data_IF_335581831340
#
_entry.id   IF_335581831340
#
_cell.length_a   1.000
_cell.length_b   1.000
_cell.length_c   1.000
_cell.angle_alpha   90.00
_cell.angle_beta   90.00
_cell.angle_gamma   90.00
#
_symmetry.space_group_name_H-M   'P 1'
#
loop_
_entity.id
_entity.type
_entity.pdbx_description
1 polymer ?
#
# COMPACT_ATOMS: atom_id res chain seq x y z
N UNK A 1 7.50 -20.03 9.50
CA UNK A 1 7.67 -19.10 8.86
C UNK A 1 6.59 -18.44 9.04
N UNK A 2 7.31 -16.64 8.98
CA UNK A 2 6.50 -15.26 9.09
C UNK A 2 6.16 -15.01 7.87
N UNK A 3 4.52 -14.44 7.26
CA UNK A 3 4.62 -13.56 6.43
C UNK A 3 4.63 -12.28 6.81
N UNK A 4 5.39 -11.65 6.23
CA UNK A 4 5.61 -10.06 6.19
C UNK A 4 4.40 -9.75 5.31
N UNK A 5 4.06 -8.39 6.41
CA UNK A 5 2.71 -7.29 6.07
C UNK A 5 2.72 -6.17 5.50
N UNK A 6 3.06 -5.52 4.57
CA UNK A 6 3.29 -4.21 4.26
C UNK A 6 2.22 -3.37 4.00
N UNK A 7 2.11 -2.36 4.69
CA UNK A 7 1.37 -1.45 4.63
C UNK A 7 1.28 0.40 4.54
N UNK A 8 0.65 1.17 5.13
CA UNK A 8 0.63 2.39 4.69
C UNK A 8 -0.21 3.45 5.67
N UNK A 9 -0.07 4.44 6.66
CA UNK A 9 -1.35 5.11 6.87
C UNK A 9 -1.37 6.18 5.36
N UNK A 10 -0.92 6.27 4.69
CA UNK A 10 -0.31 7.50 3.52
C UNK A 10 -1.40 7.04 2.79
N UNK A 11 -1.56 5.56 2.18
CA UNK A 11 -2.30 4.96 1.52
C UNK A 11 -3.98 5.67 1.72
N UNK A 12 -4.08 5.50 2.95
CA UNK A 12 -5.64 6.45 3.18
C UNK A 12 -5.71 7.87 2.60
N UNK A 13 -4.85 8.92 1.98
CA UNK A 13 -4.77 10.06 1.48
C UNK A 13 -5.33 9.81 0.38
N UNK A 14 -5.56 8.82 -0.18
CA UNK A 14 -5.59 8.59 -1.76
C UNK A 14 -7.08 9.02 -2.20
N UNK A 15 -7.11 10.10 -2.96
CA UNK A 15 -8.48 10.52 -3.79
C UNK A 15 -8.45 9.84 -5.32
N UNK A 16 -8.99 9.27 -5.27
CA UNK A 16 -9.29 8.33 -6.68
C UNK A 16 -10.58 9.07 -7.49
N UNK A 17 -11.18 10.47 -6.97
CA UNK A 17 -12.42 11.50 -7.40
C UNK A 17 -14.11 10.55 -6.92
N UNK A 18 -14.84 11.46 -7.08
CA UNK A 18 -16.61 11.20 -6.66
C UNK A 18 -16.74 10.27 -6.91
N UNK A 19 -17.51 8.92 -6.06
CA UNK A 19 -18.32 8.27 -6.35
C UNK A 19 -16.90 6.69 -7.49
N UNK A 20 -15.89 6.98 -7.06
CA UNK A 20 -14.89 5.76 -7.19
C UNK A 20 -14.95 4.72 -6.86
N UNK A 21 -14.84 3.76 -7.54
CA UNK A 21 -15.26 2.21 -6.56
C UNK A 21 -13.54 1.91 -6.16
N UNK A 22 -12.67 2.16 -6.46
CA UNK A 22 -11.32 2.58 -5.83
C UNK A 22 -11.30 3.63 -5.13
N UNK A 23 -11.01 3.17 -3.47
CA UNK A 23 -11.17 4.09 -2.65
C UNK A 23 -10.21 3.71 -1.18
N UNK A 24 -9.88 4.55 -0.52
CA UNK A 24 -9.81 4.14 1.29
C UNK A 24 -10.19 2.79 1.88
N UNK A 25 -11.52 3.09 1.44
CA UNK A 25 -11.77 2.26 2.68
C UNK A 25 -12.06 0.63 2.13
N UNK A 26 -11.34 0.38 0.97
CA UNK A 26 -10.84 -1.04 0.83
C UNK A 26 -9.78 -1.62 1.47
N UNK A 27 -9.02 -0.68 1.81
CA UNK A 27 -7.75 -0.57 2.56
C UNK A 27 -7.92 -1.16 4.07
N UNK A 28 -8.98 0.14 4.78
CA UNK A 28 -9.48 0.14 5.77
C UNK A 28 -10.39 -1.13 6.28
N UNK A 29 -10.92 -1.98 5.22
CA UNK A 29 -11.76 -3.08 5.43
C UNK A 29 -10.55 -4.47 5.64
N UNK A 30 -9.57 -4.41 4.99
CA UNK A 30 -9.00 -5.44 4.66
C UNK A 30 -7.66 -5.35 6.18
N UNK A 31 -7.91 -4.71 7.08
CA UNK A 31 -7.09 -3.85 8.22
C UNK A 31 -7.77 -4.01 9.15
N UNK A 32 -8.98 -4.07 9.65
CA UNK A 32 -10.26 -4.27 9.95
C UNK A 32 -10.21 -6.08 9.93
N UNK A 33 -10.06 -6.56 9.40
CA UNK A 33 -10.34 -8.19 9.08
C UNK A 33 -8.78 -8.93 9.60
N UNK A 34 -7.93 -8.34 9.46
CA UNK A 34 -6.59 -8.71 9.63
C UNK A 34 -6.37 -8.43 11.46
N UNK A 35 -7.53 -7.81 11.96
CA UNK A 35 -7.21 -7.27 13.47
C UNK A 35 -8.16 -8.43 14.20
N UNK A 36 -8.95 -9.31 13.33
CA UNK A 36 -9.88 -10.10 14.31
C UNK A 36 -9.24 -11.29 13.52
N UNK A 37 -8.28 -11.47 13.29
CA UNK A 37 -7.49 -13.15 12.81
C UNK A 37 -6.37 -12.94 14.32
N UNK A 38 -5.62 -14.43 14.77
CA UNK A 38 -5.10 -14.38 15.74
C UNK A 38 -3.67 -15.10 15.25
N UNK A 39 -3.31 -14.15 14.45
CA UNK A 39 -1.85 -14.29 13.59
C UNK A 39 -1.24 -13.83 14.31
N UNK A 40 -0.63 -13.64 15.61
CA UNK A 40 0.43 -12.49 16.42
C UNK A 40 1.69 -13.34 15.41
N UNK A 41 2.16 -13.86 15.58
CA UNK A 41 3.93 -14.10 15.42
C UNK A 41 3.73 -14.85 13.88
N UNK A 42 2.63 -14.71 13.32
CA UNK A 42 2.42 -15.65 11.73
C UNK A 42 2.59 -14.10 10.90
N UNK A 43 1.80 -13.30 11.44
CA UNK A 43 1.88 -11.79 10.37
C UNK A 43 2.89 -10.67 11.25
N UNK A 44 3.92 -10.69 10.28
CA UNK A 44 5.07 -9.75 10.86
C UNK A 44 4.79 -8.10 10.02
N UNK A 45 4.04 -6.87 10.81
CA UNK A 45 4.41 -6.01 9.80
C UNK A 45 5.27 -5.58 9.98
N UNK A 46 5.86 -4.71 8.73
CA UNK A 46 7.05 -3.79 8.12
C UNK A 46 6.92 -3.02 7.47
N UNK A 47 7.32 -1.86 8.23
CA UNK A 47 7.29 -0.37 7.64
C UNK A 47 8.11 -0.20 6.09
N UNK A 48 7.15 0.26 5.25
CA UNK A 48 7.86 0.63 3.70
C UNK A 48 8.75 1.51 3.71
N UNK A 49 9.24 1.56 2.58
CA UNK A 49 10.62 2.83 2.66
C UNK A 49 9.88 2.94 1.10
N UNK A 50 10.14 4.20 1.12
CA UNK A 50 10.00 5.23 -0.37
C UNK A 50 10.61 4.80 -1.69
N UNK A 51 10.06 4.27 -2.65
CA UNK A 51 10.50 4.20 -3.93
C UNK A 51 11.54 4.94 -4.69
N UNK A 52 13.08 4.75 -5.05
CA UNK A 52 14.28 5.41 -5.68
C UNK A 52 13.43 5.64 -7.55
N UNK A 53 14.05 6.65 -7.85
CA UNK A 53 13.38 7.07 -8.79
C UNK A 53 14.24 5.84 -9.86
N UNK A 54 15.11 5.01 -9.40
CA UNK A 54 16.29 4.30 -10.25
C UNK A 54 15.59 3.36 -10.18
N UNK A 55 15.18 3.01 -8.94
CA UNK A 55 13.67 1.41 -9.35
C UNK A 55 12.09 1.98 -10.06
N UNK A 56 11.90 2.92 -10.15
CA UNK A 56 10.28 3.14 -11.21
C UNK A 56 11.13 3.18 -12.63
N UNK A 57 12.40 3.85 -13.02
CA UNK A 57 13.14 3.73 -14.35
C UNK A 57 13.14 2.40 -14.76
N UNK A 58 13.30 1.12 -14.16
CA UNK A 58 13.20 0.25 -14.69
C UNK A 58 11.79 -0.99 -14.92
N UNK A 59 10.61 0.01 -15.04
CA UNK A 59 9.67 -0.32 -15.51
C UNK A 59 8.72 0.74 -16.41
N UNK A 60 9.43 2.15 -16.13
CA UNK A 60 8.67 3.28 -16.49
C UNK A 60 9.75 4.14 -16.85
N UNK A 61 9.29 4.49 -18.25
CA UNK A 61 9.88 5.76 -19.09
C UNK A 61 9.91 7.26 -18.05
N UNK A 62 11.06 7.92 -18.17
CA UNK A 62 11.40 9.42 -17.70
C UNK A 62 10.11 9.89 -17.94
N UNK A 63 9.58 10.49 -18.83
CA UNK A 63 8.48 11.29 -19.26
C UNK A 63 7.42 11.08 -18.70
N UNK A 64 7.15 9.35 -18.01
CA UNK A 64 5.83 8.86 -17.48
C UNK A 64 6.28 9.21 -15.84
N UNK A 65 7.28 9.49 -15.51
CA UNK A 65 7.50 9.46 -13.82
C UNK A 65 7.44 11.34 -13.51
N UNK A 66 8.13 11.95 -14.30
CA UNK A 66 8.03 13.09 -14.12
C UNK A 66 6.47 14.09 -14.71
N UNK A 67 5.86 13.15 -14.97
CA UNK A 67 3.93 14.03 -15.48
C UNK A 67 3.04 13.54 -13.99
N UNK A 68 3.50 12.51 -13.02
CA UNK A 68 2.71 12.53 -11.87
C UNK A 68 2.78 13.45 -10.80
#
# INVERSE_FOLDING_TARGET
VALLFLTDERFLEHVAGKKHPESPARLEAVWKGLDNLLLEEDLVRIAPRIAKETELLRCHPIEHIQAL
#
